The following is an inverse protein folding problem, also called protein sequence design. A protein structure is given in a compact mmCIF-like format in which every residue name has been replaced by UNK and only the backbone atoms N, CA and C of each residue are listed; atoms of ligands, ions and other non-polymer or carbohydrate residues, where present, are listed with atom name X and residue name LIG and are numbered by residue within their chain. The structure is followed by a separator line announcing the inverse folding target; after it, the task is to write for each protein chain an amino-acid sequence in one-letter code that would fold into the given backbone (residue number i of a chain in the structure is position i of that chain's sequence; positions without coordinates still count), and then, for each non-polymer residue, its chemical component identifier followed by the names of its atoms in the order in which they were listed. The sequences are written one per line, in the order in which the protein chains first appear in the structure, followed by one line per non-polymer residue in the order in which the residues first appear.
data_IF_877749784446
#
_entry.id   IF_877749784446
#
_cell.length_a   1.000
_cell.length_b   1.000
_cell.length_c   1.000
_cell.angle_alpha   90.00
_cell.angle_beta   90.00
_cell.angle_gamma   90.00
#
_symmetry.space_group_name_H-M   'P 1'
#
loop_
_entity.id
_entity.type
_entity.pdbx_description
1 polymer ?
#
# COMPACT_ATOMS: atom_id res chain seq x y z
N UNK A 1 -33.84 -2.67 12.47
CA UNK A 1 -32.93 -3.06 13.60
C UNK A 1 -31.42 -2.57 13.84
N UNK A 2 -31.62 -2.81 15.47
CA UNK A 2 -30.27 -1.86 16.40
C UNK A 2 -29.22 -2.10 15.59
N UNK A 3 -28.56 -1.26 14.94
CA UNK A 3 -27.24 -1.93 14.17
C UNK A 3 -25.87 -1.60 15.67
N UNK A 4 -26.29 -1.52 16.56
CA UNK A 4 -25.53 -1.09 17.57
C UNK A 4 -25.42 -2.04 18.59
N UNK A 5 -25.17 -3.48 18.33
CA UNK A 5 -24.69 -4.55 19.48
C UNK A 5 -23.93 -5.85 18.06
N UNK A 6 -23.56 -5.32 16.69
CA UNK A 6 -23.22 -6.14 15.98
C UNK A 6 -21.74 -6.41 15.80
N UNK A 7 -21.33 -7.53 16.21
CA UNK A 7 -19.92 -8.05 16.59
C UNK A 7 -19.11 -8.55 15.33
N UNK A 8 -18.13 -7.66 14.93
CA UNK A 8 -17.45 -7.27 14.22
C UNK A 8 -15.98 -7.87 14.00
N UNK A 9 -15.40 -9.56 13.59
CA UNK A 9 -14.07 -9.34 13.66
C UNK A 9 -12.84 -8.81 12.33
N UNK A 10 -12.10 -8.35 12.62
CA UNK A 10 -11.39 -7.58 11.46
C UNK A 10 -9.92 -8.90 11.52
N UNK A 11 -9.19 -9.17 10.68
CA UNK A 11 -8.37 -10.27 10.69
C UNK A 11 -7.06 -9.63 10.11
N UNK A 12 -5.97 -9.06 10.77
CA UNK A 12 -5.05 -8.28 10.37
C UNK A 12 -4.94 -7.17 10.86
N UNK A 13 -3.93 -7.28 11.29
CA UNK A 13 -3.31 -5.59 12.17
C UNK A 13 -2.69 -4.95 11.36
N UNK A 14 -2.72 -5.06 9.83
CA UNK A 14 -1.96 -3.93 8.76
C UNK A 14 -2.67 -2.78 8.62
N UNK A 15 -2.14 -1.85 8.07
CA UNK A 15 -2.97 -0.22 8.55
C UNK A 15 -4.08 -0.36 7.95
N UNK A 16 -4.79 -1.01 6.75
CA UNK A 16 -5.98 -1.57 6.23
C UNK A 16 -7.07 -2.04 6.97
N UNK A 17 -6.49 -2.73 8.19
CA UNK A 17 -7.50 -3.64 8.96
C UNK A 17 -7.56 -2.48 9.97
N UNK A 18 -6.14 -1.83 10.72
CA UNK A 18 -6.51 -1.17 11.64
C UNK A 18 -7.53 0.25 11.72
N UNK A 19 -7.63 1.04 10.04
CA UNK A 19 -8.05 1.94 9.81
C UNK A 19 -9.77 1.47 9.59
N UNK A 20 -10.09 -0.02 9.05
CA UNK A 20 -11.21 -1.16 8.81
C UNK A 20 -11.81 -0.85 10.33
N UNK A 21 -11.46 -1.37 11.27
CA UNK A 21 -11.64 -1.54 12.90
C UNK A 21 -12.07 -0.28 13.32
N UNK A 22 -11.14 0.90 13.37
CA UNK A 22 -11.20 2.37 13.57
C UNK A 22 -12.79 2.68 12.68
N UNK A 23 -13.21 2.92 11.30
CA UNK A 23 -13.81 3.53 11.04
C UNK A 23 -15.43 2.58 11.69
N UNK A 24 -15.59 1.16 11.61
CA UNK A 24 -16.27 0.48 11.76
C UNK A 24 -16.68 0.70 13.58
N UNK A 25 -15.83 0.90 14.43
CA UNK A 25 -16.01 1.14 15.54
C UNK A 25 -16.75 2.78 15.72
N UNK A 26 -16.10 3.82 15.03
CA UNK A 26 -17.05 4.94 15.00
C UNK A 26 -18.26 4.98 14.38
N UNK A 27 -18.52 3.89 13.88
CA UNK A 27 -19.94 3.71 13.04
C UNK A 27 -21.11 2.82 14.15
N UNK A 28 -20.29 2.54 15.87
CA UNK A 28 -21.59 2.33 16.97
C UNK A 28 -20.99 0.33 16.84
N UNK A 29 -20.33 -0.31 15.85
CA UNK A 29 -19.87 -1.55 15.96
C UNK A 29 -18.79 -2.01 17.10
N UNK A 30 -19.24 -3.42 17.68
CA UNK A 30 -18.08 -3.94 18.43
C UNK A 30 -16.93 -4.74 17.89
N UNK A 31 -15.92 -4.16 17.77
CA UNK A 31 -14.69 -5.03 16.90
C UNK A 31 -13.72 -5.43 17.43
N UNK A 32 -13.26 -6.87 16.97
CA UNK A 32 -11.78 -6.86 17.17
C UNK A 32 -11.12 -7.45 16.14
N UNK A 33 -9.51 -6.63 16.77
CA UNK A 33 -8.72 -7.31 15.43
C UNK A 33 -7.98 -8.40 15.65
N UNK A 34 -7.80 -9.06 14.73
CA UNK A 34 -7.18 -10.48 15.45
C UNK A 34 -5.75 -10.38 14.65
N UNK A 35 -4.64 -10.10 14.87
CA UNK A 35 -3.25 -10.30 14.31
C UNK A 35 -2.24 -11.26 15.08
N UNK A 36 -1.81 -11.84 14.01
CA UNK A 36 -0.84 -13.17 14.37
C UNK A 36 0.62 -12.45 14.69
N UNK A 37 0.90 -11.66 14.52
CA UNK A 37 2.30 -10.82 15.05
C UNK A 37 1.88 -10.43 16.37
N UNK A 38 3.11 -10.35 17.13
CA UNK A 38 2.80 -9.94 18.26
C UNK A 38 2.51 -7.80 18.51
N UNK A 39 2.75 -6.85 17.41
CA UNK A 39 2.28 -5.82 16.68
C UNK A 39 1.66 -5.53 15.42
N UNK A 40 1.00 -4.49 15.77
CA UNK A 40 0.17 -3.93 14.75
C UNK A 40 1.39 -3.13 13.55
N UNK A 41 1.31 -3.55 12.20
CA UNK A 41 2.25 -2.62 11.08
C UNK A 41 3.44 -3.59 10.71
N UNK A 42 3.32 -4.69 11.59
CA UNK A 42 4.89 -5.86 11.13
C UNK A 42 5.52 -6.27 10.13
N UNK A 43 4.62 -6.32 9.15
CA UNK A 43 4.20 -6.66 7.63
C UNK A 43 4.21 -6.37 6.53
N UNK A 44 3.58 -5.62 5.45
CA UNK A 44 3.56 -4.92 4.70
C UNK A 44 3.16 -3.66 4.72
N UNK A 45 3.29 -2.98 5.89
CA UNK A 45 2.90 -1.55 6.10
C UNK A 45 3.95 -1.06 7.07
N UNK A 46 5.28 -2.51 7.59
CA UNK A 46 6.16 -1.74 8.12
C UNK A 46 7.57 -1.24 7.23
N UNK A 47 7.17 -1.88 5.39
CA UNK A 47 8.02 -1.76 4.45
C UNK A 47 7.22 -0.37 3.94
N UNK A 48 6.51 0.05 3.93
CA UNK A 48 5.70 0.98 2.92
C UNK A 48 6.53 2.08 2.90
N UNK A 49 6.17 2.54 1.68
CA UNK A 49 7.07 3.52 0.90
C UNK A 49 7.26 4.74 1.56
N UNK A 50 6.52 5.37 2.65
CA UNK A 50 6.18 6.44 3.05
C UNK A 50 5.57 7.66 2.38
N UNK A 51 4.76 7.02 1.18
CA UNK A 51 3.85 8.04 0.67
C UNK A 51 2.30 8.07 0.64
N UNK A 52 2.10 9.15 0.88
CA UNK A 52 0.69 9.62 0.96
C UNK A 52 0.40 10.39 -0.34
N UNK A 53 -0.04 9.95 -1.46
CA UNK A 53 0.69 10.72 -2.63
C UNK A 53 -0.34 10.33 -3.23
N UNK A 54 -1.82 10.64 -3.59
CA UNK A 54 -2.72 10.88 -4.38
C UNK A 54 -2.75 10.63 -5.65
N UNK A 55 -1.28 12.00 -6.22
CA UNK A 55 -1.14 12.24 -6.86
C UNK A 55 -0.38 11.08 -8.10
N UNK A 56 0.88 10.99 -7.25
CA UNK A 56 1.92 9.86 -7.60
C UNK A 56 1.31 8.63 -7.29
N UNK A 57 0.36 8.50 -6.89
CA UNK A 57 -0.32 6.78 -6.44
C UNK A 57 -0.94 6.07 -8.16
N UNK A 58 -0.05 5.47 -8.25
CA UNK A 58 -0.18 4.56 -9.56
C UNK A 58 -0.21 3.09 -9.36
N UNK A 59 -1.27 2.36 -10.89
CA UNK A 59 -1.66 1.50 -10.62
C UNK A 59 -0.20 0.01 -11.04
N UNK A 60 -0.10 -0.63 -10.61
CA UNK A 60 1.55 -1.32 -11.31
C UNK A 60 0.99 -2.13 -12.48
N UNK A 61 0.13 -1.79 -12.87
CA UNK A 61 0.02 -2.67 -14.19
C UNK A 61 0.19 -1.36 -15.46
N UNK A 62 0.66 -0.35 -15.58
CA UNK A 62 1.15 0.45 -16.16
C UNK A 62 1.79 -0.16 -17.17
N UNK A 63 1.49 0.21 -18.76
CA UNK A 63 2.19 -0.45 -19.85
C UNK A 63 3.49 -0.40 -19.95
N UNK A 64 3.94 -1.30 -20.06
CA UNK A 64 5.40 -1.11 -20.12
C UNK A 64 6.02 -1.66 -18.56
N UNK A 65 5.77 -1.06 -17.49
CA UNK A 65 5.78 -1.58 -16.37
C UNK A 65 6.70 -2.77 -16.07
N UNK A 66 5.93 -3.70 -16.52
CA UNK A 66 6.67 -5.21 -17.00
C UNK A 66 7.59 -5.73 -17.44
N UNK A 67 7.90 -4.89 -18.25
CA UNK A 67 9.13 -4.58 -19.46
C UNK A 67 10.14 -4.46 -18.82
N UNK A 68 9.88 -2.91 -17.65
CA UNK A 68 10.43 -2.23 -16.58
C UNK A 68 11.45 -3.14 -16.11
N UNK A 69 10.84 -3.99 -15.46
CA UNK A 69 11.37 -5.03 -14.17
C UNK A 69 12.08 -5.75 -15.18
N UNK A 70 11.69 -6.44 -16.39
CA UNK A 70 13.14 -7.56 -17.01
C UNK A 70 14.27 -6.70 -17.92
N UNK A 71 14.24 -5.21 -17.59
CA UNK A 71 15.47 -4.94 -18.45
C UNK A 71 16.35 -3.96 -18.04
N UNK A 72 16.25 -3.50 -17.21
CA UNK A 72 16.98 -2.54 -16.19
C UNK A 72 18.29 -2.81 -15.79
N UNK A 73 18.22 -4.10 -14.70
CA UNK A 73 19.49 -4.36 -14.22
C UNK A 73 20.26 -5.11 -15.89
N UNK A 74 20.45 -4.79 -16.72
CA UNK A 74 21.30 -5.93 -17.75
C UNK A 74 22.79 -6.14 -17.56
N UNK A 75 23.68 -5.55 -16.43
CA UNK A 75 24.75 -5.93 -16.19
C UNK A 75 24.67 -6.45 -14.58
N UNK A 76 23.27 -6.79 -14.03
CA UNK A 76 23.24 -7.44 -12.89
C UNK A 76 21.83 -8.24 -13.29
N UNK A 77 22.30 -9.78 -12.94
CA UNK A 77 21.57 -10.25 -13.17
C UNK A 77 19.95 -10.53 -12.55
N UNK A 78 19.32 -10.35 -12.85
CA UNK A 78 17.89 -10.47 -12.76
C UNK A 78 17.12 -10.47 -10.84
N UNK A 79 17.45 -9.62 -10.34
CA UNK A 79 16.90 -10.28 -8.57
C UNK A 79 15.64 -10.08 -8.38
N UNK A 80 14.94 -9.53 -9.87
CA UNK A 80 12.99 -9.58 -9.85
C UNK A 80 12.25 -10.92 -10.43
N UNK A 81 12.78 -11.20 -10.89
CA UNK A 81 11.80 -12.41 -11.88
C UNK A 81 12.45 -14.07 -11.27
N UNK A 82 11.57 -14.54 -10.54
CA UNK A 82 11.57 -15.84 -9.97
C UNK A 82 11.96 -16.56 -11.76
N UNK A 83 13.13 -17.28 -11.12
CA UNK A 83 13.53 -18.49 -12.24
C UNK A 83 11.96 -19.46 -11.93
N UNK A 84 11.11 -19.78 -12.90
CA UNK A 84 10.46 -20.76 -13.01
C UNK A 84 9.02 -21.21 -13.43
N UNK A 85 8.43 -21.71 -14.21
CA UNK A 85 7.52 -21.92 -14.41
C UNK A 85 5.77 -22.32 -13.70
N UNK A 86 5.82 -20.84 -13.07
CA UNK A 86 4.38 -20.98 -12.12
C UNK A 86 3.47 -20.59 -13.32
N UNK A 87 2.42 -22.06 -13.53
CA UNK A 87 1.45 -21.75 -14.37
C UNK A 87 0.22 -20.14 -13.78
N UNK A 88 0.07 -19.97 -12.72
CA UNK A 88 -0.55 -19.23 -11.95
C UNK A 88 0.12 -17.87 -12.06
N UNK A 89 1.53 -17.92 -11.96
CA UNK A 89 1.92 -16.45 -12.74
C UNK A 89 2.15 -16.30 -13.80
N UNK A 90 1.93 -17.54 -15.03
CA UNK A 90 1.48 -16.97 -16.25
C UNK A 90 0.15 -16.09 -16.43
N UNK A 91 -1.02 -16.83 -15.98
CA UNK A 91 -2.58 -17.08 -16.23
C UNK A 91 -2.78 -15.52 -15.17
N UNK A 92 -2.34 -15.01 -14.12
CA UNK A 92 -2.00 -13.75 -13.76
C UNK A 92 -1.00 -12.34 -14.42
N UNK A 93 -0.45 -12.95 -14.76
CA UNK A 93 0.36 -11.70 -15.96
C UNK A 93 -0.67 -11.36 -17.10
N UNK A 94 -1.76 -13.05 -17.55
CA UNK A 94 -2.14 -12.35 -18.65
C UNK A 94 -3.46 -11.56 -18.31
N UNK A 95 -3.85 -11.81 -17.62
CA UNK A 95 -5.00 -10.92 -16.45
C UNK A 95 -4.62 -9.43 -16.26
N UNK A 96 -2.87 -9.19 -15.73
CA UNK A 96 -2.17 -7.63 -15.63
C UNK A 96 -2.54 -7.17 -17.33
N UNK A 97 -1.88 -7.94 -18.27
CA UNK A 97 -1.65 -7.53 -19.50
C UNK A 97 -3.61 -7.13 -20.09
N UNK A 98 -4.39 -7.30 -19.94
CA UNK A 98 -5.87 -7.07 -19.97
C UNK A 98 -5.92 -5.93 -19.60
N UNK A 99 -5.99 -6.14 -18.05
CA UNK A 99 -5.80 -4.46 -17.11
C UNK A 99 -5.27 -3.46 -17.98
N UNK A 100 -4.17 -3.40 -18.63
CA UNK A 100 -3.54 -2.18 -19.65
C UNK A 100 -4.45 -1.50 -20.23
N UNK A 101 -5.45 -2.26 -20.86
CA UNK A 101 -6.70 -1.29 -21.39
C UNK A 101 -7.34 -0.69 -20.69
N UNK A 102 -7.96 -0.80 -19.19
CA UNK A 102 -8.01 0.22 -18.45
C UNK A 102 -6.88 0.31 -17.47
N UNK A 103 -6.13 1.22 -17.88
CA UNK A 103 -4.93 1.94 -16.87
C UNK A 103 -5.31 3.55 -16.58
N UNK A 104 -5.84 4.38 -17.27
CA UNK A 104 -6.43 5.56 -17.39
C UNK A 104 -7.64 5.13 -16.48
N UNK A 105 -8.53 4.56 -17.20
CA UNK A 105 -10.01 4.37 -15.78
C UNK A 105 -9.39 4.29 -14.10
N UNK A 106 -8.53 3.26 -14.11
CA UNK A 106 -8.15 2.38 -12.72
C UNK A 106 -7.35 3.52 -12.53
N UNK A 107 -6.01 4.19 -12.83
CA UNK A 107 -5.68 5.27 -12.35
C UNK A 107 -6.12 6.33 -11.69
N UNK A 108 -7.40 6.37 -12.53
CA UNK A 108 -8.72 7.57 -11.83
C UNK A 108 -9.23 6.90 -10.40
N UNK A 109 -9.65 5.62 -10.91
CA UNK A 109 -10.48 5.22 -9.38
C UNK A 109 -9.31 5.26 -8.27
N UNK A 110 -8.14 4.86 -8.64
CA UNK A 110 -6.92 4.86 -7.72
C UNK A 110 -6.71 5.51 -6.55
N UNK A 111 -6.37 7.40 -7.71
CA UNK A 111 -6.31 8.31 -7.95
C UNK A 111 -7.63 8.97 -6.64
N UNK A 112 -8.70 9.19 -7.01
CA UNK A 112 -9.88 9.49 -5.98
C UNK A 112 -9.70 8.97 -5.11
N UNK A 113 -9.81 7.25 -5.05
CA UNK A 113 -9.96 6.73 -3.64
C UNK A 113 -8.60 6.92 -2.49
N UNK A 114 -7.44 7.50 -3.05
CA UNK A 114 -6.02 7.89 -2.41
C UNK A 114 -6.22 9.37 -2.37
N UNK A 115 -6.77 10.31 -2.95
CA UNK A 115 -7.19 11.65 -2.57
C UNK A 115 -8.55 11.52 -1.11
N UNK A 116 -9.27 10.80 -1.40
CA UNK A 116 -10.20 10.57 -0.13
C UNK A 116 -9.73 10.18 1.06
N UNK A 117 -8.90 8.98 0.97
CA UNK A 117 -7.67 9.24 2.19
C UNK A 117 -7.09 9.54 2.65
N UNK A 118 -6.57 10.48 1.88
CA UNK A 118 -5.57 11.81 1.98
C UNK A 118 -6.58 12.91 3.10
N UNK A 119 -7.14 13.37 2.59
CA UNK A 119 -8.51 13.75 3.04
C UNK A 119 -9.03 13.24 4.59
N UNK A 120 -9.22 12.37 4.30
CA UNK A 120 -9.73 11.53 6.06
C UNK A 120 -8.10 11.54 6.63
N UNK A 121 -7.32 11.14 6.42
CA UNK A 121 -5.59 11.53 6.69
C UNK A 121 -5.63 12.26 7.42
N UNK A 122 -5.80 13.81 6.83
CA UNK A 122 -5.91 15.34 7.58
C UNK A 122 -6.96 15.58 8.69
N UNK A 123 -8.48 15.20 8.58
CA UNK A 123 -9.00 14.98 9.51
C UNK A 123 -8.84 14.66 10.92
N UNK A 124 -7.83 13.02 10.41
CA UNK A 124 -7.50 12.29 11.59
C UNK A 124 -6.23 12.85 12.10
N UNK A 125 -5.45 12.76 11.30
CA UNK A 125 -4.32 13.73 12.12
C UNK A 125 -5.08 15.45 13.09
N UNK A 126 -5.79 15.90 12.83
CA UNK A 126 -5.89 17.05 13.35
C UNK A 126 -6.86 16.73 14.70
N UNK A 127 -7.61 15.83 14.21
CA UNK A 127 -8.53 15.59 15.56
C UNK A 127 -8.05 14.39 16.77
N UNK A 128 -7.00 14.04 16.56
CA UNK A 128 -6.24 12.94 17.30
C UNK A 128 -4.63 13.22 17.89
N UNK A 129 -4.40 14.86 17.12
CA UNK A 129 -3.16 15.76 16.83
C UNK A 129 -2.21 14.71 16.49
N UNK A 130 -2.18 13.76 15.75
CA UNK A 130 -1.18 12.70 15.49
C UNK A 130 0.03 13.62 14.43
N UNK A 131 1.23 13.15 15.03
CA UNK A 131 2.46 13.53 14.77
C UNK A 131 3.04 12.17 13.95
N UNK A 132 3.21 12.19 12.13
CA UNK A 132 3.82 11.14 11.58
C UNK A 132 5.29 11.54 10.77
N UNK A 133 6.27 12.23 11.32
CA UNK A 133 7.67 12.74 10.87
C UNK A 133 7.11 13.10 9.23
N UNK A 134 5.53 13.51 8.81
CA UNK A 134 5.72 13.65 7.60
C UNK A 134 6.14 15.56 7.12
N UNK A 135 6.08 15.67 5.66
CA UNK A 135 6.80 16.17 4.56
C UNK A 135 5.84 16.23 3.36
N UNK A 136 5.86 18.07 2.84
CA UNK A 136 4.64 18.14 1.92
C UNK A 136 5.48 18.06 0.51
N UNK A 137 4.92 17.95 -0.89
CA UNK A 137 5.29 17.75 -1.99
C UNK A 137 6.51 16.65 -2.38
N UNK A 138 5.35 15.58 -3.29
CA UNK A 138 6.00 14.19 -4.03
C UNK A 138 6.68 14.60 -4.82
N UNK A 139 7.87 14.16 -5.72
CA UNK A 139 8.64 14.14 -7.00
C UNK A 139 8.00 12.53 -7.66
N UNK A 140 7.52 12.36 -8.85
CA UNK A 140 7.38 11.39 -9.63
C UNK A 140 8.27 11.57 -10.69
N UNK A 141 9.67 11.05 -10.52
CA UNK A 141 10.40 11.27 -11.71
C UNK A 141 11.13 10.03 -12.80
N UNK A 142 11.09 10.60 -13.66
CA UNK A 142 11.23 9.40 -14.88
C UNK A 142 12.71 9.76 -15.32
N UNK A 143 13.85 8.94 -15.69
CA UNK A 143 15.21 8.77 -15.62
C UNK A 143 15.44 9.03 -17.06
N UNK A 144 14.42 8.21 -17.90
CA UNK A 144 14.80 8.32 -19.60
C UNK A 144 13.51 9.16 -20.44
N UNK A 145 14.08 9.43 -21.20
CA UNK A 145 13.10 10.32 -22.25
C UNK A 145 11.55 9.32 -22.59
N UNK A 146 11.95 8.33 -22.96
CA UNK A 146 10.55 7.19 -23.47
C UNK A 146 9.73 6.93 -22.18
N UNK A 147 9.93 7.25 -21.01
CA UNK A 147 9.35 7.00 -19.99
C UNK A 147 8.68 8.84 -19.50
N UNK A 148 9.68 9.51 -19.68
CA UNK A 148 8.70 11.02 -19.62
C UNK A 148 7.82 10.87 -20.73
N UNK A 149 7.91 10.58 -21.79
CA UNK A 149 6.60 10.45 -22.55
C UNK A 149 5.05 10.13 -21.67
N UNK A 150 5.35 8.85 -20.88
CA UNK A 150 4.10 8.75 -20.40
C UNK A 150 3.35 9.83 -18.96
N UNK A 151 4.15 10.74 -19.32
CA UNK A 151 3.87 11.72 -18.03
C UNK A 151 2.11 12.31 -18.74
N UNK A 152 1.91 12.65 -19.53
CA UNK A 152 0.59 13.18 -19.94
C UNK A 152 -0.29 12.07 -19.58
N UNK A 153 -0.70 10.62 -19.47
CA UNK A 153 -1.69 9.92 -19.21
C UNK A 153 -1.62 10.43 -17.51
N UNK A 154 -0.28 10.57 -16.82
CA UNK A 154 -0.50 10.98 -15.27
C UNK A 154 -1.08 11.81 -14.97
N UNK A 155 -0.88 13.28 -16.02
CA UNK A 155 -1.06 14.51 -15.65
C UNK A 155 -2.84 14.90 -16.01
N UNK A 156 -3.11 13.80 -17.17
CA UNK A 156 -4.85 13.77 -17.46
C UNK A 156 -5.51 13.40 -16.14
N UNK A 157 -5.22 12.45 -15.79
CA UNK A 157 -5.82 11.85 -14.15
C UNK A 157 -5.43 12.85 -13.19
N UNK A 158 -4.63 13.49 -12.98
CA UNK A 158 -4.33 14.51 -11.92
C UNK A 158 -5.51 15.72 -12.29
N UNK A 159 -5.58 16.07 -13.62
CA UNK A 159 -6.10 17.45 -13.78
C UNK A 159 -8.01 16.91 -13.88
N UNK A 160 -8.33 15.52 -14.35
CA UNK A 160 -9.46 15.05 -13.89
C UNK A 160 -10.18 14.94 -12.08
N UNK A 161 -8.94 14.68 -11.76
CA UNK A 161 -8.63 14.78 -10.08
C UNK A 161 -8.98 16.10 -9.66
N UNK A 162 -8.22 17.17 -10.22
CA UNK A 162 -8.07 18.78 -9.95
C UNK A 162 -7.03 18.58 -8.35
N UNK A 163 -5.67 17.58 -9.38
CA UNK A 163 -4.77 17.78 -8.72
C UNK A 163 -3.89 19.08 -9.10
N UNK A 164 -3.20 19.96 -7.84
CA UNK A 164 -2.15 20.80 -8.06
C UNK A 164 -1.22 20.09 -8.94
N UNK A 165 -0.26 19.96 -9.65
CA UNK A 165 0.94 19.60 -10.33
C UNK A 165 1.49 20.68 -10.94
N UNK A 166 2.72 20.22 -11.50
CA UNK A 166 3.37 20.66 -12.38
C UNK A 166 4.69 19.49 -13.16
N UNK A 167 4.53 19.94 -14.44
CA UNK A 167 5.81 19.15 -15.57
C UNK A 167 6.92 19.87 -15.31
N UNK A 168 8.15 18.98 -14.95
CA UNK A 168 9.09 19.75 -14.72
C UNK A 168 10.40 19.10 -15.50
N UNK A 169 11.30 19.95 -15.92
CA UNK A 169 12.36 19.86 -16.40
C UNK A 169 13.70 19.38 -15.47
N UNK A 170 14.97 18.89 -15.86
CA UNK A 170 15.90 18.46 -15.05
C UNK A 170 16.47 20.09 -14.74
N UNK A 171 16.02 21.35 -15.00
CA UNK A 171 16.67 22.33 -14.75
C UNK A 171 15.62 22.76 -12.92
N UNK A 172 14.23 23.00 -13.54
CA UNK A 172 13.41 23.05 -12.42
C UNK A 172 13.45 22.05 -11.43
N UNK A 173 13.68 20.69 -11.82
CA UNK A 173 13.79 19.75 -10.72
C UNK A 173 14.90 20.36 -9.95
N UNK A 174 15.88 21.07 -10.13
CA UNK A 174 17.05 20.83 -9.33
C UNK A 174 17.62 22.26 -8.77
N UNK A 175 16.48 23.40 -9.00
CA UNK A 175 15.96 24.73 -8.67
C UNK A 175 15.07 24.19 -7.49
N UNK A 176 14.15 23.64 -7.62
CA UNK A 176 13.27 23.04 -6.28
C UNK A 176 13.97 22.15 -5.14
N UNK A 177 14.97 20.98 -5.42
CA UNK A 177 15.64 20.49 -4.94
C UNK A 177 17.02 20.53 -5.39
N UNK A 178 17.40 21.14 -4.46
CA UNK A 178 19.30 21.81 -4.87
C UNK A 178 20.50 20.34 -4.38
N UNK A 179 19.96 19.62 -3.14
CA UNK A 179 20.27 18.56 -3.11
C UNK A 179 20.38 17.35 -3.62
N UNK A 180 20.22 17.37 -5.15
CA UNK A 180 20.04 15.95 -6.25
C UNK A 180 21.57 16.72 -6.51
N UNK A 181 22.12 15.24 -6.72
CA UNK A 181 23.47 15.48 -7.41
C UNK A 181 23.26 15.56 -8.74
N UNK A 182 24.27 16.22 -8.97
CA UNK A 182 24.31 16.53 -10.71
C UNK A 182 24.43 15.90 -12.12
N UNK A 183 24.68 14.71 -11.55
CA UNK A 183 25.28 13.52 -12.64
C UNK A 183 24.31 12.91 -12.10
N UNK A 184 22.59 12.93 -11.51
CA UNK A 184 21.85 11.95 -11.77
C UNK A 184 21.49 12.05 -12.74
N UNK A 185 20.40 10.84 -13.74
CA UNK A 185 20.19 10.91 -14.65
C UNK A 185 18.62 11.03 -14.54
N UNK A 186 18.01 11.98 -15.20
CA UNK A 186 16.85 13.04 -14.86
C UNK A 186 16.33 12.99 -16.61
N UNK A 187 15.71 12.76 -16.96
CA UNK A 187 14.67 13.51 -18.14
C UNK A 187 13.35 14.03 -18.00
N UNK A 188 12.96 14.23 -16.64
CA UNK A 188 11.53 15.27 -16.27
C UNK A 188 11.10 14.70 -14.80
N UNK A 189 9.78 15.34 -14.46
CA UNK A 189 9.22 14.95 -13.21
C UNK A 189 7.87 15.35 -13.38
N UNK A 190 6.91 14.81 -12.63
CA UNK A 190 5.68 15.54 -12.24
C UNK A 190 5.77 15.57 -10.93
N UNK A 191 5.62 17.11 -10.56
CA UNK A 191 5.86 17.76 -8.48
C UNK A 191 4.12 17.99 -8.22
N UNK A 192 3.79 17.05 -7.47
CA UNK A 192 2.66 17.42 -6.88
C UNK A 192 2.90 17.84 -5.42
N UNK A 193 2.49 19.15 -5.23
CA UNK A 193 3.14 20.06 -3.88
C UNK A 193 2.19 19.65 -2.81
N UNK A 194 1.00 19.43 -3.02
CA UNK A 194 0.00 18.57 -2.22
C UNK A 194 -0.36 17.19 -1.57
N UNK A 195 0.48 16.59 -2.30
CA UNK A 195 1.15 15.03 -2.38
C UNK A 195 1.89 15.49 -0.66
N UNK A 196 1.89 14.12 0.17
CA UNK A 196 2.75 13.88 1.27
C UNK A 196 3.32 12.41 1.52
N UNK A 197 4.47 12.91 2.31
CA UNK A 197 5.23 11.61 2.68
C UNK A 197 5.56 11.92 3.96
N UNK A 198 5.51 10.67 4.97
CA UNK A 198 5.83 10.37 6.23
C UNK A 198 6.34 8.87 6.52
N UNK A 199 5.89 8.90 7.48
CA UNK A 199 6.09 7.65 8.63
C UNK A 199 4.55 6.52 8.60
N UNK A 200 4.73 6.11 7.54
CA UNK A 200 3.28 5.23 7.84
C UNK A 200 3.11 3.85 9.06
N UNK A 201 4.49 3.92 9.71
CA UNK A 201 4.41 2.87 11.12
C UNK A 201 3.92 3.47 12.03
N UNK A 202 4.35 4.55 12.21
CA UNK A 202 4.24 5.70 12.87
C UNK A 202 2.59 5.98 12.89
N UNK A 203 2.12 6.30 12.29
CA UNK A 203 0.97 6.82 11.90
C UNK A 203 -0.08 5.52 12.24
N UNK A 204 -0.01 4.08 11.96
CA UNK A 204 -0.65 3.06 11.67
C UNK A 204 -0.62 2.62 14.02
N UNK A 205 0.40 2.98 13.87
CA UNK A 205 0.82 2.65 15.75
C UNK A 205 -0.52 3.76 16.33
N UNK A 206 -0.25 4.75 15.63
CA UNK A 206 -1.64 6.02 16.92
C UNK A 206 -2.65 5.87 16.02
N UNK A 207 -3.32 5.05 14.87
CA UNK A 207 -4.33 5.06 14.54
C UNK A 207 -5.02 3.85 15.44
N UNK A 208 -4.22 2.86 15.68
CA UNK A 208 -4.67 1.73 17.08
C UNK A 208 -4.80 2.23 17.80
N UNK A 209 -3.96 3.30 18.66
CA UNK A 209 -4.57 4.24 19.68
C UNK A 209 -5.79 4.56 19.47
N UNK A 210 -6.11 5.49 18.66
CA UNK A 210 -7.18 6.13 18.34
C UNK A 210 -8.42 5.11 18.22
N UNK A 211 -8.09 3.85 17.62
CA UNK A 211 -9.67 3.04 17.92
C UNK A 211 -9.45 2.05 19.14
N UNK A 212 -8.52 2.12 19.69
CA UNK A 212 -8.86 1.68 21.21
C UNK A 212 -9.57 2.62 22.32
N UNK A 213 -9.45 3.73 22.16
CA UNK A 213 -9.74 4.79 22.30
C UNK A 213 -11.62 4.63 22.14
N UNK A 214 -12.04 4.21 20.88
CA UNK A 214 -13.45 3.98 20.47
C UNK A 214 -13.60 2.02 20.94
N UNK A 215 -12.89 1.72 21.71
CA UNK A 215 -13.62 0.12 22.66
C UNK A 215 -12.84 -0.87 21.51
N UNK A 216 -12.63 -0.69 19.96
CA UNK A 216 -11.53 -1.67 20.01
C UNK A 216 -10.52 -2.56 20.31
N UNK A 217 -10.51 -3.99 20.41
CA UNK A 217 -10.00 -4.98 21.25
C UNK A 217 -8.89 -5.23 20.06
N UNK A 218 -7.42 -5.43 20.92
CA UNK A 218 -6.63 -6.27 19.69
C UNK A 218 -5.81 -7.26 20.38
N UNK A 219 -6.40 -8.18 19.50
CA UNK A 219 -5.49 -9.71 20.00
C UNK A 219 -4.57 -10.11 18.95
N UNK A 220 -3.60 -9.91 19.80
CA UNK A 220 -1.91 -10.39 19.38
C UNK A 220 -1.47 -11.83 19.33
N UNK A 221 -0.41 -12.49 18.62
CA UNK A 221 -0.26 -13.72 18.59
C UNK A 221 -1.41 -14.71 18.30
N UNK A 222 -2.06 -14.32 17.64
CA UNK A 222 -3.22 -15.03 17.19
C UNK A 222 -3.51 -15.15 15.66
N UNK A 223 -3.42 -16.28 15.43
CA UNK A 223 -3.85 -17.00 13.90
C UNK A 223 -5.13 -17.26 13.51
N UNK A 224 -6.14 -16.54 12.86
CA UNK A 224 -7.52 -17.10 11.79
C UNK A 224 -6.72 -18.13 10.81
N UNK A 225 -7.01 -19.40 11.02
CA UNK A 225 -7.15 -20.80 10.30
C UNK A 225 -7.86 -20.87 9.14
N UNK A 226 -9.22 -21.11 9.63
CA UNK A 226 -9.99 -20.84 8.80
C UNK A 226 -11.43 -20.06 9.17
N UNK A 227 -12.27 -19.49 7.92
CA UNK A 227 -13.37 -18.89 8.16
C UNK A 227 -14.50 -19.30 7.57
N UNK A 228 -15.88 -20.09 8.60
CA UNK A 228 -17.23 -20.69 7.81
C UNK A 228 -18.00 -19.76 8.36
N UNK A 229 -18.96 -19.98 7.02
CA UNK A 229 -20.46 -19.39 7.23
C UNK A 229 -20.90 -19.88 7.61
N UNK A 230 -21.93 -19.55 8.64
CA UNK A 230 -22.73 -20.26 9.10
C UNK A 230 -24.05 -20.33 9.15
N UNK A 231 -25.55 -21.15 9.04
CA UNK A 231 -26.69 -21.19 9.02
C UNK A 231 -27.14 -19.95 9.91
N UNK A 232 -27.82 -18.99 9.24
CA UNK A 232 -28.71 -18.09 9.96
C UNK A 232 -27.82 -16.55 9.86
N UNK A 233 -26.22 -16.24 9.16
CA UNK A 233 -25.82 -15.17 8.70
C UNK A 233 -24.46 -15.08 9.75
N UNK A 234 -24.39 -15.72 10.62
CA UNK A 234 -22.97 -15.56 11.52
C UNK A 234 -21.58 -16.68 10.95
N UNK A 235 -20.74 -15.77 11.41
CA UNK A 235 -19.42 -16.46 10.82
C UNK A 235 -18.35 -16.93 11.92
N UNK A 236 -18.23 -18.25 12.48
CA UNK A 236 -17.43 -19.31 12.54
C UNK A 236 -16.11 -19.06 12.07
N UNK A 237 -15.34 -18.35 13.12
CA UNK A 237 -13.41 -18.12 12.88
C UNK A 237 -12.54 -19.39 13.31
N UNK A 238 -12.22 -20.25 12.85
CA UNK A 238 -10.73 -21.06 14.13
C UNK A 238 -9.77 -20.57 13.85
N UNK A 239 -9.58 -20.36 15.34
CA UNK A 239 -8.16 -20.00 15.63
C UNK A 239 -7.05 -20.79 16.20
N UNK A 240 -5.80 -20.34 16.31
CA UNK A 240 -4.60 -20.26 16.47
C UNK A 240 -4.25 -19.60 17.93
N UNK A 241 -4.08 -19.39 18.82
CA UNK A 241 -4.12 -18.28 19.64
C UNK A 241 -3.94 -19.00 21.54
N UNK A 242 -2.90 -17.92 21.90
CA UNK A 242 -2.25 -18.66 23.36
C UNK A 242 -3.25 -17.90 24.09
N UNK A 243 -3.98 -16.82 23.49
CA UNK A 243 -4.82 -15.87 24.73
C UNK A 243 -6.47 -16.06 23.98
N UNK A 244 -7.06 -16.43 22.70
CA UNK A 244 -8.33 -16.88 22.79
C UNK A 244 -8.46 -18.26 22.75
N UNK A 245 -9.89 -18.37 22.75
CA UNK A 245 -10.30 -19.81 22.36
C UNK A 245 -10.42 -20.16 20.51
N UNK A 246 -10.00 -21.96 20.68
CA UNK A 246 -9.98 -22.42 19.52
C UNK A 246 -10.85 -21.72 18.60
N UNK A 247 -12.54 -20.90 18.78
CA UNK A 247 -13.48 -21.11 18.04
C UNK A 247 -13.68 -19.74 18.51
N UNK A 248 -14.19 -18.95 17.47
CA UNK A 248 -15.18 -17.65 18.16
C UNK A 248 -15.90 -17.50 17.32
N UNK A 249 -17.31 -16.79 17.57
CA UNK A 249 -18.47 -17.07 16.61
C UNK A 249 -18.88 -15.10 16.89
N UNK A 250 -19.03 -15.08 15.45
CA UNK A 250 -19.28 -13.50 15.37
C UNK A 250 -20.45 -13.17 14.40
N UNK A 251 -20.34 -11.84 14.08
CA UNK A 251 -21.94 -11.29 12.87
C UNK A 251 -21.61 -10.92 11.91
N UNK A 252 -20.07 -10.49 12.08
CA UNK A 252 -19.43 -10.13 10.26
C UNK A 252 -18.03 -10.19 10.69
N UNK A 253 -17.04 -10.58 9.31
CA UNK A 253 -15.74 -10.55 9.20
C UNK A 253 -15.09 -9.62 8.09
N UNK A 254 -14.26 -8.98 8.35
CA UNK A 254 -13.29 -8.41 7.41
C UNK A 254 -11.92 -8.98 7.27
N UNK A 255 -12.08 -9.29 6.05
CA UNK A 255 -10.57 -9.86 5.90
C UNK A 255 -9.77 -8.49 4.79
N UNK A 256 -8.94 -8.47 6.26
CA UNK A 256 -7.73 -7.46 5.85
C UNK A 256 -6.12 -8.01 6.18
N UNK A 257 -5.89 -9.34 5.73
CA UNK A 257 -5.02 -10.27 5.88
C UNK A 257 -3.97 -10.33 5.31
N UNK A 258 -3.87 -9.00 4.23
CA UNK A 258 -2.78 -9.55 3.06
C UNK A 258 -2.92 -10.15 2.15
N UNK A 259 -1.25 -10.75 1.89
CA UNK A 259 -1.66 -12.21 0.69
C UNK A 259 -2.34 -13.46 1.16
N UNK A 260 -2.01 -13.84 2.64
CA UNK A 260 -2.89 -14.61 3.41
C UNK A 260 -4.22 -14.42 2.75
N UNK A 261 -5.34 -13.27 2.61
CA UNK A 261 -6.76 -13.46 2.24
C UNK A 261 -7.06 -14.28 1.46
N UNK A 262 -6.25 -14.52 0.86
CA UNK A 262 -6.47 -15.50 -0.32
C UNK A 262 -6.86 -16.85 -0.24
N UNK A 263 -5.51 -17.50 0.66
CA UNK A 263 -5.88 -18.57 1.39
C UNK A 263 -7.52 -18.94 2.24
N UNK A 264 -7.53 -18.00 2.99
CA UNK A 264 -8.92 -17.91 4.13
C UNK A 264 -9.84 -17.54 3.47
N UNK A 265 -10.10 -17.42 2.26
CA UNK A 265 -11.46 -16.59 1.01
C UNK A 265 -11.69 -18.20 0.33
N UNK A 266 -10.63 -18.76 0.27
CA UNK A 266 -10.87 -19.86 -0.89
C UNK A 266 -11.97 -20.82 -0.57
N UNK A 267 -12.36 -21.16 0.70
CA UNK A 267 -12.88 -22.04 1.18
C UNK A 267 -14.61 -21.32 0.93
N UNK A 268 -14.77 -20.36 0.88
CA UNK A 268 -16.15 -19.56 0.81
C UNK A 268 -16.58 -19.46 -0.57
N UNK A 269 -15.99 -20.05 -1.60
CA UNK A 269 -15.93 -19.81 -3.37
C UNK A 269 -15.33 -18.30 -3.36
N UNK A 270 -14.74 -17.35 -2.81
CA UNK A 270 -13.66 -16.29 -2.86
C UNK A 270 -12.42 -16.19 -3.86
N UNK A 271 -12.35 -17.00 -4.56
CA UNK A 271 -10.71 -16.98 -5.43
C UNK A 271 -10.32 -15.65 -5.60
N UNK A 272 -9.87 -14.90 -4.83
CA UNK A 272 -9.28 -14.03 -4.89
C UNK A 272 -7.51 -14.04 -6.06
N UNK A 273 -7.50 -13.32 -7.22
CA UNK A 273 -6.40 -13.58 -7.58
C UNK A 273 -5.30 -12.76 -6.98
N UNK A 274 -4.99 -12.81 -6.16
CA UNK A 274 -3.63 -11.78 -5.15
C UNK A 274 -2.49 -13.02 -5.82
N UNK A 275 -1.27 -11.97 -5.65
CA UNK A 275 -0.11 -12.18 -6.12
C UNK A 275 1.03 -11.72 -4.97
N UNK A 276 1.94 -12.31 -4.22
CA UNK A 276 3.05 -11.70 -3.51
C UNK A 276 3.96 -11.09 -4.45
N UNK A 277 4.35 -10.04 -4.05
CA UNK A 277 5.00 -9.27 -4.59
C UNK A 277 6.15 -8.98 -3.53
N UNK A 278 7.15 -8.97 -4.06
CA UNK A 278 8.32 -8.83 -2.70
C UNK A 278 9.35 -7.64 -2.97
N UNK A 279 9.56 -6.87 -2.05
CA UNK A 279 9.90 -5.34 -1.63
C UNK A 279 11.04 -5.32 -1.27
N UNK A 280 11.82 -4.65 -1.00
CA UNK A 280 13.04 -4.39 -0.37
C UNK A 280 13.22 -3.12 0.23
N UNK A 281 13.29 -2.72 1.97
CA UNK A 281 14.04 -1.47 1.97
C UNK A 281 15.04 -1.09 2.99
N UNK A 282 15.20 -0.20 3.24
CA UNK A 282 16.25 0.52 3.57
C UNK A 282 16.04 1.71 4.88
N UNK A 283 16.52 1.27 5.69
CA UNK A 283 16.52 2.90 6.50
C UNK A 283 18.36 3.28 6.99
N UNK A 284 18.17 4.64 6.71
CA UNK A 284 19.91 5.22 6.74
C UNK A 284 19.69 6.38 7.37
N UNK A 285 20.85 6.23 8.28
CA UNK A 285 21.19 8.01 8.82
C UNK A 285 21.47 8.87 8.33
N UNK A 286 20.83 10.35 7.77
CA UNK A 286 21.34 11.55 7.57
C UNK A 286 22.82 11.81 7.98
N UNK A 287 23.84 11.67 7.05
CA UNK A 287 24.45 12.23 7.55
C UNK A 287 24.96 14.05 7.46
N UNK A 288 24.37 14.29 6.49
CA UNK A 288 24.47 15.78 6.08
C UNK A 288 23.12 15.93 5.71
N UNK A 289 22.51 17.01 6.47
CA UNK A 289 20.85 17.45 6.58
C UNK A 289 20.92 18.25 5.31
N UNK A 290 21.86 18.95 4.94
CA UNK A 290 21.80 19.87 3.75
C UNK A 290 21.41 19.55 2.54
N UNK A 291 22.37 18.23 2.50
CA UNK A 291 22.62 17.76 1.02
C UNK A 291 21.53 16.31 1.20
N UNK A 292 20.71 16.61 2.06
CA UNK A 292 19.28 14.83 2.02
C UNK A 292 17.91 15.15 1.82
N UNK A 293 17.24 14.90 0.76
CA UNK A 293 15.70 15.13 0.63
C UNK A 293 15.39 16.19 1.20
N UNK A 294 14.74 17.38 0.70
CA UNK A 294 13.88 18.37 1.29
C UNK A 294 12.10 17.75 1.07
N UNK A 295 12.01 17.12 -0.06
CA UNK A 295 10.95 16.57 -0.66
C UNK A 295 10.80 14.98 -0.25
N UNK A 296 9.95 14.49 -0.81
CA UNK A 296 9.81 12.84 -0.94
C UNK A 296 10.22 12.79 -2.53
N UNK A 297 10.69 11.18 -3.10
CA UNK A 297 10.27 11.28 -4.56
C UNK A 297 9.97 9.58 -4.49
N UNK A 298 9.35 9.65 -6.11
CA UNK A 298 8.99 8.17 -6.35
C UNK A 298 9.83 8.10 -7.80
N UNK A 299 10.93 7.50 -8.08
CA UNK A 299 12.06 6.73 -9.21
C UNK A 299 10.79 6.15 -10.00
N UNK A 300 10.21 6.34 -10.69
CA UNK A 300 9.36 5.31 -11.66
C UNK A 300 10.37 4.52 -12.78
N UNK A 301 11.15 4.33 -12.91
CA UNK A 301 12.05 3.92 -13.65
C UNK A 301 12.34 2.27 -13.02
N UNK A 302 13.19 2.66 -11.36
CA UNK A 302 13.16 1.15 -10.67
C UNK A 302 12.40 1.04 -9.64
N UNK A 303 10.97 1.86 -9.47
CA UNK A 303 10.05 1.83 -8.61
C UNK A 303 10.17 2.04 -6.92
N UNK A 304 10.97 2.87 -6.84
CA UNK A 304 11.91 3.10 -5.75
C UNK A 304 11.33 3.99 -5.12
N UNK A 305 10.92 4.51 -3.89
CA UNK A 305 10.74 5.99 -3.01
C UNK A 305 11.66 5.86 -2.29
N UNK A 306 11.61 7.17 -1.79
CA UNK A 306 12.57 7.74 -0.89
C UNK A 306 11.97 8.97 0.20
N UNK A 307 12.16 8.47 1.08
CA UNK A 307 11.12 9.29 2.03
C UNK A 307 12.21 9.90 3.30
N UNK A 308 12.55 11.02 3.83
CA UNK A 308 12.74 11.82 4.52
C UNK A 308 12.14 11.52 6.12
N UNK A 309 12.53 10.81 7.01
CA UNK A 309 11.76 10.58 8.43
C UNK A 309 12.90 11.44 9.48
N UNK A 310 12.61 12.78 9.94
CA UNK A 310 13.11 13.45 10.53
C UNK A 310 15.25 12.84 10.58
N UNK A 311 15.93 12.31 11.34
CA UNK A 311 17.17 12.48 11.10
C UNK A 311 17.00 11.13 9.99
N UNK A 312 16.84 10.66 9.28
CA UNK A 312 16.56 9.66 9.12
C UNK A 312 15.86 9.38 7.19
N UNK A 313 16.58 8.55 6.76
CA UNK A 313 16.14 8.33 4.74
C UNK A 313 15.16 6.78 4.54
N UNK A 314 14.32 6.65 4.58
CA UNK A 314 13.98 5.60 4.64
C UNK A 314 13.64 5.46 2.75
N UNK A 315 14.31 3.99 1.70
CA UNK A 315 14.37 4.24 0.78
C UNK A 315 13.90 2.81 0.58
N UNK A 316 12.79 2.72 -0.27
CA UNK A 316 11.51 1.33 -0.31
C UNK A 316 11.24 1.27 -1.53
N UNK A 317 11.16 -0.40 -2.27
CA UNK A 317 10.95 -0.47 -3.62
C UNK A 317 11.91 -1.84 -4.39
N UNK A 318 12.29 -1.63 -5.59
CA UNK A 318 12.86 -2.87 -6.32
C UNK A 318 12.05 -4.21 -5.89
N UNK A 319 10.49 -3.80 -6.77
CA UNK A 319 9.54 -5.36 -6.48
C UNK A 319 9.93 -6.09 -7.83
N UNK A 320 9.23 -7.61 -6.89
CA UNK A 320 9.86 -8.86 -7.80
C UNK A 320 8.91 -9.89 -7.29
N UNK A 321 8.87 -10.76 -8.41
CA UNK A 321 7.72 -12.20 -7.93
C UNK A 321 8.80 -13.26 -7.55
N UNK A 322 9.14 -12.98 -6.87
CA UNK A 322 10.52 -13.72 -5.66
C UNK A 322 9.63 -14.69 -4.63
N UNK A 323 9.29 -15.72 -4.42
CA UNK A 323 9.30 -16.67 -3.06
C UNK A 323 9.26 -15.57 -1.96
N UNK A 324 8.53 -15.70 -0.91
CA UNK A 324 8.84 -15.12 0.09
C UNK A 324 10.56 -15.53 0.88
N UNK A 325 11.30 -15.23 1.36
CA UNK A 325 12.77 -15.12 1.98
C UNK A 325 12.75 -14.36 3.23
N UNK A 326 13.25 -15.57 4.14
CA UNK A 326 14.13 -14.81 5.05
C UNK A 326 15.39 -14.00 4.98
N UNK A 327 16.05 -14.32 3.77
CA UNK A 327 17.61 -14.00 3.11
C UNK A 327 17.10 -12.74 2.58
N UNK A 328 17.54 -11.17 2.99
CA UNK A 328 17.57 -10.20 2.12
C UNK A 328 19.10 -10.73 1.05
N UNK A 329 18.27 -10.80 -0.01
CA UNK A 329 19.35 -10.79 -1.70
C UNK A 329 19.91 -9.63 -1.55
N UNK A 330 21.91 -9.54 -1.47
CA UNK A 330 22.54 -8.35 -1.00
C UNK A 330 22.93 -7.56 -2.20
N UNK A 331 22.46 -8.24 -3.44
CA UNK A 331 22.37 -7.89 -4.70
C UNK A 331 21.18 -6.68 -4.63
N UNK A 332 19.56 -6.96 -4.60
CA UNK A 332 18.84 -5.69 -4.10
C UNK A 332 19.45 -4.82 -3.02
N UNK A 333 20.02 -5.47 -2.08
CA UNK A 333 20.22 -3.87 -1.24
C UNK A 333 21.29 -3.36 -1.79
N UNK A 334 22.27 -3.68 -2.65
CA UNK A 334 23.22 -2.93 -3.18
C UNK A 334 22.92 -1.51 -4.17
N UNK A 335 21.45 -2.41 -4.67
CA UNK A 335 21.03 -1.73 -5.93
C UNK A 335 20.13 -0.99 -5.66
N UNK A 336 19.36 -1.29 -4.33
CA UNK A 336 18.86 -0.07 -3.53
C UNK A 336 19.66 0.98 -2.81
N UNK A 337 20.32 1.08 -2.13
CA UNK A 337 21.64 2.11 -2.55
C UNK A 337 21.98 2.87 -3.25
N UNK A 338 22.49 1.91 -4.46
CA UNK A 338 22.81 2.82 -5.25
C UNK A 338 22.17 3.40 -5.67
N UNK A 339 20.67 3.20 -5.90
CA UNK A 339 19.98 4.43 -6.48
C UNK A 339 19.66 5.40 -5.81
N UNK A 340 19.56 5.02 -4.45
CA UNK A 340 20.01 6.37 -3.32
C UNK A 340 20.64 7.30 -3.17
N UNK A 341 21.92 6.79 -3.94
CA UNK A 341 23.55 7.15 -3.78
C UNK A 341 23.34 7.95 -5.36
N UNK A 342 22.78 7.21 -6.34
CA UNK A 342 22.73 8.58 -7.55
C UNK A 342 22.16 9.80 -7.49
N UNK A 343 21.16 9.70 -6.24
CA UNK A 343 20.50 11.44 -6.30
C UNK A 343 21.16 11.93 -5.32
N UNK A 344 21.51 10.99 -4.04
CA UNK A 344 21.93 12.24 -2.94
C UNK A 344 23.02 11.28 -2.41
N UNK A 345 24.34 11.59 -3.08
CA UNK A 345 25.56 10.73 -2.80
C UNK A 345 26.06 11.13 -1.69
N UNK A 346 25.93 12.56 -0.62
CA UNK A 346 26.13 12.86 0.69
C UNK A 346 25.33 13.00 1.78
N UNK A 347 23.83 12.30 1.13
CA UNK A 347 22.93 12.69 2.20
C UNK A 347 22.99 11.93 4.00
N UNK A 348 23.24 10.80 3.33
CA UNK A 348 23.43 10.18 4.45
C UNK A 348 24.29 8.56 4.51
N UNK A 349 24.30 8.38 5.64
CA UNK A 349 25.77 6.39 6.17
C UNK A 349 25.14 5.78 5.52
N UNK A 350 25.53 5.51 4.22
CA UNK A 350 24.63 4.13 3.68
C UNK A 350 25.30 3.31 3.94
N UNK A 351 26.75 3.07 4.97
CA UNK A 351 27.31 2.07 5.32
C UNK A 351 26.59 1.54 6.58
N UNK A 352 25.48 2.57 7.53
CA UNK A 352 24.85 1.93 7.98
C UNK A 352 23.27 1.67 7.97
N UNK A 353 23.15 1.08 7.01
CA UNK A 353 21.74 1.35 6.66
C UNK A 353 21.37 -0.28 7.49
N UNK A 354 19.84 -0.40 7.59
CA UNK A 354 19.04 -1.08 8.03
C UNK A 354 18.54 -1.56 6.81
N UNK A 355 18.01 -3.05 7.26
CA UNK A 355 17.52 -3.02 5.86
C UNK A 355 16.30 -4.44 6.32
N UNK A 356 15.10 -4.32 5.14
CA UNK A 356 14.48 -5.74 5.58
C UNK A 356 13.65 -5.71 4.24
N UNK A 357 13.00 -7.10 4.13
CA UNK A 357 12.25 -7.24 3.29
C UNK A 357 10.77 -7.03 3.75
N UNK A 358 9.43 -7.16 2.63
CA UNK A 358 8.08 -7.47 3.08
C UNK A 358 7.67 -7.80 1.63
N UNK A 359 6.10 -8.68 1.76
CA UNK A 359 5.20 -8.96 1.02
C UNK A 359 4.09 -8.23 1.00
N UNK A 360 4.06 -7.78 -0.68
CA UNK A 360 2.67 -7.13 -0.44
C UNK A 360 1.60 -8.21 -1.60
N UNK A 361 0.59 -7.51 -1.21
CA UNK A 361 -0.63 -8.50 -2.25
C UNK A 361 -0.71 -7.40 -3.30
N UNK A 362 -0.71 -8.28 -3.98
CA UNK A 362 -1.30 -7.28 -5.82
C UNK A 362 -2.41 -7.98 -6.24
N UNK A 363 -3.34 -7.17 -6.97
CA UNK A 363 -4.22 -7.83 -7.85
C UNK A 363 -3.64 -7.24 -9.44
N UNK A 364 -4.55 -8.43 -10.40
CA UNK A 364 -4.16 -7.87 -11.47
C UNK A 364 -4.20 -6.61 -12.39
N UNK A 365 -5.32 -5.72 -11.64
CA UNK A 365 -6.03 -4.62 -12.21
C UNK A 365 -5.05 -3.38 -11.12
N UNK A 366 -4.59 -3.72 -10.12
CA UNK A 366 -3.57 -3.11 -9.94
C UNK A 366 -4.81 -2.08 -8.51
N UNK A 367 -6.07 -2.25 -8.67
CA UNK A 367 -6.59 -1.45 -7.64
C UNK A 367 -7.28 -2.41 -6.50
N UNK A 368 -7.48 -1.96 -5.18
CA UNK A 368 -7.81 -3.18 -3.68
C UNK A 368 -9.10 -3.47 -4.37
N UNK A 369 -9.28 -4.45 -3.55
CA UNK A 369 -10.79 -4.72 -3.37
C UNK A 369 -11.93 -4.49 -1.62
N UNK A 370 -12.53 -4.10 -1.70
CA UNK A 370 -13.09 -3.11 -0.93
C UNK A 370 -14.73 -3.78 -0.90
N UNK A 371 -15.14 -4.44 0.27
CA UNK A 371 -16.72 -4.74 0.52
C UNK A 371 -17.29 -5.91 0.53
N UNK A 372 -18.37 -6.87 0.30
CA UNK A 372 -18.56 -7.85 0.79
C UNK A 372 -18.63 -8.85 -0.32
N UNK A 373 -18.06 -10.13 -0.18
CA UNK A 373 -18.18 -11.05 -0.56
C UNK A 373 -19.49 -11.94 -0.98
N UNK A 374 -19.38 -12.72 -2.03
CA UNK A 374 -20.56 -13.56 -2.22
C UNK A 374 -21.36 -13.78 -0.82
N UNK A 375 -20.79 -14.15 0.08
CA UNK A 375 -21.24 -14.27 1.72
C UNK A 375 -21.24 -12.88 2.11
N UNK A 376 -22.69 -13.01 2.48
CA UNK A 376 -22.95 -11.63 2.35
C UNK A 376 -22.73 -10.73 3.84
N UNK A 377 -22.05 -11.34 4.90
CA UNK A 377 -21.48 -11.23 6.26
C UNK A 377 -19.43 -11.11 6.35
N UNK A 378 -19.23 -11.66 4.85
CA UNK A 378 -17.71 -11.82 4.87
C UNK A 378 -17.61 -10.54 3.77
N UNK A 379 -16.51 -9.91 4.28
CA UNK A 379 -16.27 -8.44 3.51
C UNK A 379 -14.22 -8.84 3.71
N UNK A 380 -14.10 -8.26 2.31
CA UNK A 380 -12.73 -7.59 2.24
C UNK A 380 -12.08 -6.56 1.73
N UNK A 381 -10.88 -6.49 2.79
CA UNK A 381 -10.11 -4.78 2.09
C UNK A 381 -8.24 -5.20 2.75
N UNK A 382 -8.64 -5.83 0.91
CA UNK A 382 -7.20 -6.22 0.42
C UNK A 382 -6.74 -5.73 -0.73
N UNK A 383 -5.43 -5.79 -0.82
CA UNK A 383 -4.69 -5.49 -2.67
C UNK A 383 -4.16 -4.23 -3.09
N UNK A 384 -3.96 -3.87 -2.04
CA UNK A 384 -3.33 -2.37 -1.69
C UNK A 384 -2.49 -1.61 -2.85
N UNK A 385 -1.50 -3.57 -2.79
CA UNK A 385 -0.14 -2.95 -3.07
C UNK A 385 1.05 -2.16 -3.41
N UNK A 386 1.31 -1.45 -3.77
CA UNK A 386 2.40 -0.29 -3.41
C UNK A 386 1.95 0.77 -3.19
N UNK A 387 0.54 1.31 -3.24
CA UNK A 387 0.13 2.42 -2.54
C UNK A 387 -0.76 2.29 -1.35
N UNK A 388 -0.59 1.19 -0.71
CA UNK A 388 -0.85 0.98 0.63
C UNK A 388 -1.76 1.84 1.61
N UNK A 389 -0.36 3.04 1.89
CA UNK A 389 -0.92 4.28 2.71
C UNK A 389 -1.49 4.72 2.20
N UNK A 390 -1.65 5.55 0.73
CA UNK A 390 -2.05 6.41 -0.04
C UNK A 390 -3.74 5.89 -0.22
N UNK A 391 -4.10 4.36 -0.20
CA UNK A 391 -5.50 3.83 -0.52
C UNK A 391 -5.94 3.60 0.93
N UNK A 392 -5.32 3.10 2.21
CA UNK A 392 -5.58 2.02 3.24
C UNK A 392 -7.23 3.07 3.91
N UNK A 393 -6.94 4.37 4.44
CA UNK A 393 -7.61 5.15 4.73
C UNK A 393 -8.98 5.25 4.01
N UNK A 394 -8.97 5.61 3.27
CA UNK A 394 -9.91 6.08 1.96
C UNK A 394 -10.75 4.25 1.98
N UNK A 395 -10.23 3.66 1.71
CA UNK A 395 -10.83 2.18 1.24
C UNK A 395 -11.51 1.68 3.18
N UNK A 396 -11.10 1.87 3.86
CA UNK A 396 -11.44 1.50 5.61
C UNK A 396 -12.74 2.60 5.25
N UNK A 397 -13.25 3.43 5.29
CA UNK A 397 -13.91 4.04 5.26
C UNK A 397 -15.17 3.73 4.51
N UNK A 398 -14.40 3.53 3.22
CA UNK A 398 -15.96 3.00 2.47
C UNK A 398 -16.37 1.55 2.57
N UNK A 399 -15.74 0.80 3.58
CA UNK A 399 -15.73 -0.71 3.83
C UNK A 399 -16.74 -0.57 5.00
N UNK A 400 -16.17 0.54 5.57
CA UNK A 400 -17.22 0.64 6.85
C UNK A 400 -18.59 1.18 6.59
N UNK A 401 -18.76 2.15 5.68
CA UNK A 401 -19.97 2.59 4.99
C UNK A 401 -20.62 1.50 4.38
N UNK A 402 -20.09 0.62 3.43
CA UNK A 402 -20.68 -0.83 3.08
C UNK A 402 -21.29 -1.69 4.08
N UNK A 403 -20.60 -1.74 5.37
CA UNK A 403 -20.91 -2.72 6.06
C UNK A 403 -22.20 -2.28 6.86
N UNK A 404 -22.15 -0.99 7.24
CA UNK A 404 -23.34 0.19 7.81
C UNK A 404 -24.53 -0.03 6.77
N UNK A 405 -24.42 -0.64 5.24
CA UNK A 405 -25.41 -0.32 4.14
C UNK A 405 -25.89 1.23 4.07
N UNK A 406 -24.55 2.13 4.21
CA UNK A 406 -25.02 3.29 4.20
C UNK A 406 -24.68 4.12 2.38
N UNK A 407 -24.94 4.98 2.16
CA UNK A 407 -24.40 5.68 0.90
C UNK A 407 -22.92 5.73 0.92
N UNK A 408 -21.69 5.69 0.25
CA UNK A 408 -20.51 6.06 0.06
C UNK A 408 -20.60 7.11 -0.52
N UNK A 409 -19.45 7.76 0.00
CA UNK A 409 -18.82 9.61 -0.43
C UNK A 409 -18.12 9.41 -1.70
N UNK A 410 -18.03 8.46 -1.94
CA UNK A 410 -17.00 7.87 -3.59
C UNK A 410 -17.57 6.78 -3.95
N UNK A 411 -17.63 6.73 -5.73
CA UNK A 411 -18.05 5.71 -6.38
C UNK A 411 -16.91 4.62 -5.77
N UNK A 412 -17.85 3.66 -6.17
CA UNK A 412 -16.93 2.14 -5.81
C UNK A 412 -16.39 1.41 -6.62
N UNK A 413 -16.99 1.86 -8.16
CA UNK A 413 -17.32 0.91 -9.43
C UNK A 413 -15.66 0.91 -9.28
N UNK A 414 -15.53 -1.10 -10.13
CA UNK A 414 -13.94 -1.09 -9.95
C UNK A 414 -13.03 -1.78 -8.53
N UNK A 415 -13.60 -1.22 -7.72
CA UNK A 415 -13.29 -1.63 -5.70
C UNK A 415 -14.05 -2.74 -6.01
N UNK A 416 -15.55 -2.93 -5.96
CA UNK A 416 -16.16 -4.39 -5.44
C UNK A 416 -15.46 -5.82 -5.94
N UNK A 417 -15.77 -6.80 -4.51
CA UNK A 417 -15.54 -8.12 -5.17
C UNK A 417 -16.14 -8.69 -6.37
N UNK A 418 -17.51 -8.43 -6.48
CA UNK A 418 -18.26 -8.61 -8.08
C UNK A 418 -17.91 -8.29 -9.25
N UNK A 419 -16.57 -6.74 -9.27
CA UNK A 419 -17.06 -6.15 -10.22
C UNK A 419 -15.70 -7.35 -11.30
N UNK A 420 -14.86 -8.06 -10.37
CA UNK A 420 -13.70 -8.08 -10.67
C UNK A 420 -13.82 -10.33 -10.15
N UNK A 421 -14.49 -10.06 -9.77
CA UNK A 421 -14.61 -12.12 -9.60
C UNK A 421 -15.53 -12.49 -10.42
N UNK A 422 -16.30 -11.92 -10.97
CA UNK A 422 -17.53 -12.36 -11.80
C UNK A 422 -16.99 -13.18 -13.05
#
# INVERSE_FOLDING_TARGET
MNSTHRQIAVIGGGLSGICSAYFLAAKGYEVAVIERRAHVAEEATFGDTGLLAPGAATPLTLPGAMATFACRFQDEPRVLLASGTDFGRRRWMGRTRQAQQYFAQNKLRLSRLAAYGQGLTLQLQTHYNLEHENGNGVFHLFRLPAEAARMGQMQEAAEQCEFKHQALDTEAIRALEPAFSSGAALAGALYYPDDIAGNCVLFAKQMRNAAQELGVRFHFDSTVTAIQAEFGGRVMLQLQSPHLASQMRIDAVVVAAGISSAELLRPLDTDLPLRALQSYSALVPVKNPDDAPSMALYDDSYKVAMTRLGGRIRISGLLGFVPPSQTLPPKALRNLLKIAGDYYPNAANYNQAHFWSNTMALLPHGLPLIGPTRQGNVFVNVGHGATGWAASVGSARLLADLVAGEETEIPTEGLLPRDVLA
#
